data_IF_298533990700
#
_entry.id   IF_298533990700
#
_cell.length_a   1.000
_cell.length_b   1.000
_cell.length_c   1.000
_cell.angle_alpha   90.00
_cell.angle_beta   90.00
_cell.angle_gamma   90.00
#
_symmetry.space_group_name_H-M   'P 1'
#
loop_
_entity.id
_entity.type
_entity.pdbx_description
1 polymer ?
#
# COMPACT_ATOMS: atom_id res chain seq x y z
N UNK A 1 -6.32 -50.03 34.41
CA UNK A 1 -5.19 -48.35 34.04
C UNK A 1 -4.21 -49.42 33.27
N UNK A 2 -4.12 -48.67 31.80
CA UNK A 2 -4.22 -47.42 31.20
C UNK A 2 -4.89 -47.13 29.79
N UNK A 3 -5.25 -46.38 29.58
CA UNK A 3 -6.20 -46.04 27.62
C UNK A 3 -4.69 -45.25 27.42
N UNK A 4 -3.76 -45.76 26.22
CA UNK A 4 -3.26 -45.05 25.90
C UNK A 4 -3.59 -44.45 24.38
N UNK A 5 -3.94 -42.90 24.66
CA UNK A 5 -4.35 -41.90 23.71
C UNK A 5 -2.85 -42.08 22.84
N UNK A 6 -3.14 -42.76 21.56
CA UNK A 6 -2.20 -42.16 20.54
C UNK A 6 -2.64 -41.13 19.82
N UNK A 7 -1.63 -40.08 19.74
CA UNK A 7 -1.30 -39.06 18.41
C UNK A 7 -2.58 -38.92 17.93
N UNK A 8 -2.85 -37.66 18.51
CA UNK A 8 -3.71 -36.73 17.90
C UNK A 8 -3.05 -36.17 16.34
N UNK A 9 -3.54 -36.97 14.97
CA UNK A 9 -3.53 -36.17 13.95
C UNK A 9 -4.31 -34.96 13.76
N UNK A 10 -3.30 -33.66 14.25
CA UNK A 10 -3.71 -32.25 14.11
C UNK A 10 -3.63 -32.10 12.59
N UNK A 11 -4.77 -31.78 11.78
CA UNK A 11 -4.88 -31.78 10.93
C UNK A 11 -3.78 -30.59 10.54
N UNK A 12 -2.64 -30.86 9.59
CA UNK A 12 -1.48 -29.68 9.43
C UNK A 12 -2.52 -28.43 8.59
N UNK A 13 -2.42 -27.33 9.18
CA UNK A 13 -3.01 -26.19 8.94
C UNK A 13 -2.50 -26.05 7.02
N UNK A 14 -3.65 -26.03 6.66
CA UNK A 14 -3.75 -25.68 5.05
C UNK A 14 -2.40 -24.78 4.25
N UNK A 15 -0.74 -24.86 4.14
CA UNK A 15 0.16 -24.46 3.83
C UNK A 15 -0.21 -23.44 2.67
N UNK A 16 -1.51 -23.76 2.07
CA UNK A 16 -2.03 -23.30 0.52
C UNK A 16 -2.72 -22.18 1.17
N UNK A 17 -3.55 -22.09 2.15
CA UNK A 17 -4.21 -20.72 2.22
C UNK A 17 -3.35 -19.31 2.37
N UNK A 18 -2.12 -19.37 2.45
CA UNK A 18 -1.14 -18.18 2.72
C UNK A 18 -0.62 -17.24 1.82
N UNK A 19 -0.73 -18.24 0.41
CA UNK A 19 -0.61 -17.97 -0.86
C UNK A 19 -1.40 -16.54 -1.31
N UNK A 20 -2.69 -17.04 -1.15
CA UNK A 20 -4.04 -16.48 -1.84
C UNK A 20 -4.01 -14.85 -0.93
N UNK A 21 -3.96 -15.06 0.39
CA UNK A 21 -3.92 -14.11 1.06
C UNK A 21 -2.69 -12.80 0.72
N UNK A 22 -1.81 -13.45 0.88
CA UNK A 22 -0.42 -12.65 0.52
C UNK A 22 -0.71 -11.65 -0.74
N UNK A 23 -1.12 -12.46 -1.63
CA UNK A 23 -1.42 -12.13 -3.09
C UNK A 23 -2.55 -11.02 -3.03
N UNK A 24 -3.54 -11.37 -2.59
CA UNK A 24 -4.60 -10.53 -2.19
C UNK A 24 -4.44 -9.20 -1.72
N UNK A 25 -3.77 -9.15 -0.58
CA UNK A 25 -3.40 -8.61 0.64
C UNK A 25 -2.00 -7.26 -0.09
N UNK A 26 -1.24 -8.15 -1.19
CA UNK A 26 -0.41 -7.14 -2.35
C UNK A 26 -1.42 -5.97 -2.88
N UNK A 27 -2.62 -6.92 -3.72
CA UNK A 27 -3.27 -5.74 -4.58
C UNK A 27 -3.73 -5.15 -3.84
N UNK A 28 -4.49 -4.98 -3.12
CA UNK A 28 -5.57 -4.65 -1.89
C UNK A 28 -4.46 -2.85 -1.67
N UNK A 29 -3.35 -3.59 -1.35
CA UNK A 29 -1.61 -2.33 -0.94
C UNK A 29 -1.82 -1.94 -2.03
N UNK A 30 -1.30 -2.00 -3.31
CA UNK A 30 -1.46 -1.75 -4.67
C UNK A 30 -2.28 -0.44 -5.00
N UNK A 31 -3.43 -1.39 -4.53
CA UNK A 31 -4.73 -0.49 -5.22
C UNK A 31 -4.87 0.88 -4.00
N UNK A 32 -4.70 0.64 -2.80
CA UNK A 32 -4.95 1.97 -1.82
C UNK A 32 -3.71 2.91 -2.53
N UNK A 33 -2.70 2.69 -2.41
CA UNK A 33 -1.55 3.44 -2.53
C UNK A 33 -1.62 4.03 -4.28
N UNK A 34 -2.22 3.29 -4.97
CA UNK A 34 -2.69 4.14 -6.70
C UNK A 34 -3.92 5.13 -6.03
N UNK A 35 -4.88 4.49 -4.97
CA UNK A 35 -5.84 5.61 -5.21
C UNK A 35 -5.55 6.85 -3.98
N UNK A 36 -4.96 6.74 -2.99
CA UNK A 36 -4.37 7.30 -2.49
C UNK A 36 -3.25 8.53 -3.09
N UNK A 37 -2.40 7.85 -4.32
CA UNK A 37 -1.53 8.87 -5.28
C UNK A 37 -2.38 9.44 -5.94
N UNK A 38 -3.78 8.92 -6.82
CA UNK A 38 -4.51 9.86 -7.53
C UNK A 38 -5.16 11.08 -6.56
N UNK A 39 -5.12 10.81 -5.41
CA UNK A 39 -6.15 11.94 -4.61
C UNK A 39 -5.05 12.83 -4.04
N UNK A 40 -3.83 12.30 -3.70
CA UNK A 40 -2.32 13.66 -3.35
C UNK A 40 -2.32 14.78 -4.09
N UNK A 41 -1.74 13.86 -5.88
CA UNK A 41 -1.67 14.84 -6.93
C UNK A 41 -2.56 15.95 -7.05
N UNK A 42 -3.40 16.02 -7.15
CA UNK A 42 -4.32 17.49 -7.40
C UNK A 42 -4.51 18.65 -6.02
N UNK A 43 -3.89 18.27 -4.95
CA UNK A 43 -3.65 18.74 -3.69
C UNK A 43 -1.95 19.29 -4.01
N UNK A 44 -1.24 18.47 -4.56
CA UNK A 44 0.43 19.05 -4.20
C UNK A 44 0.19 20.10 -5.25
N UNK A 45 -0.61 20.24 -6.81
CA UNK A 45 -0.21 20.94 -7.60
C UNK A 45 -1.46 22.24 -6.98
N UNK A 46 -2.22 22.05 -6.38
CA UNK A 46 -3.04 23.21 -5.41
C UNK A 46 -1.69 24.00 -4.59
N UNK A 47 -1.12 23.12 -3.75
CA UNK A 47 -0.35 23.67 -3.06
C UNK A 47 0.90 24.37 -3.74
N UNK A 48 1.28 23.78 -4.87
CA UNK A 48 2.71 24.26 -6.01
C UNK A 48 2.18 25.86 -6.15
N UNK A 49 1.09 25.64 -6.43
CA UNK A 49 0.48 27.03 -7.04
C UNK A 49 0.51 28.18 -5.75
N UNK A 50 -0.34 27.78 -4.73
CA UNK A 50 -0.47 28.53 -3.31
C UNK A 50 0.72 29.29 -2.96
N UNK A 51 2.08 28.59 -3.29
CA UNK A 51 3.15 28.70 -2.80
C UNK A 51 3.92 29.52 -4.45
N UNK A 52 3.71 29.20 -5.38
CA UNK A 52 4.31 29.95 -6.20
C UNK A 52 4.99 31.36 -6.20
N UNK A 53 4.06 32.01 -5.67
CA UNK A 53 4.35 33.29 -5.34
C UNK A 53 5.14 33.52 -4.27
N UNK A 54 4.91 32.90 -3.49
CA UNK A 54 5.97 32.87 -1.87
C UNK A 54 7.47 32.19 -2.24
N UNK A 55 7.29 30.90 -2.37
CA UNK A 55 8.48 29.79 -2.58
C UNK A 55 8.85 28.97 -3.78
N UNK A 56 9.45 29.79 -4.83
CA UNK A 56 9.25 29.18 -5.73
C UNK A 56 10.05 27.63 -6.04
N UNK A 57 11.00 27.83 -5.60
CA UNK A 57 11.99 26.62 -4.88
C UNK A 57 11.19 25.40 -4.86
N UNK A 58 9.85 25.38 -3.74
CA UNK A 58 8.88 24.30 -3.20
C UNK A 58 8.39 24.68 -4.01
N UNK A 59 7.44 25.55 -4.48
CA UNK A 59 6.53 25.00 -5.51
C UNK A 59 6.51 24.11 -7.14
N UNK A 60 8.23 23.92 -7.22
CA UNK A 60 8.80 23.04 -8.13
C UNK A 60 8.95 21.77 -7.57
N UNK A 61 9.14 21.72 -6.40
CA UNK A 61 9.35 20.09 -5.31
C UNK A 61 7.99 19.59 -5.64
N UNK A 62 6.82 20.68 -4.93
CA UNK A 62 5.44 19.72 -5.00
C UNK A 62 4.78 19.82 -6.08
N UNK A 63 5.78 20.44 -7.34
CA UNK A 63 5.02 19.45 -9.06
C UNK A 63 5.91 18.71 -9.27
N UNK A 64 7.05 18.35 -9.01
CA UNK A 64 7.81 16.93 -8.95
C UNK A 64 7.47 16.20 -8.45
N UNK A 65 7.38 15.70 -7.06
CA UNK A 65 6.50 14.83 -6.36
C UNK A 65 4.99 14.20 -6.88
N UNK A 66 4.43 15.44 -7.48
CA UNK A 66 3.25 15.71 -8.29
C UNK A 66 3.52 14.51 -9.46
N UNK A 67 4.43 14.34 -10.23
CA UNK A 67 4.80 13.54 -11.31
C UNK A 67 5.29 12.42 -10.75
N UNK A 68 6.20 12.71 -10.17
CA UNK A 68 6.60 11.02 -9.55
C UNK A 68 5.66 10.43 -9.00
N UNK A 69 4.19 10.57 -8.42
CA UNK A 69 3.36 9.58 -7.47
C UNK A 69 2.66 9.04 -8.85
N UNK A 70 2.43 9.67 -10.62
CA UNK A 70 1.76 9.38 -11.83
C UNK A 70 2.32 8.42 -12.31
N UNK A 71 3.91 8.48 -11.97
CA UNK A 71 4.96 7.41 -12.48
C UNK A 71 5.06 6.21 -12.26
N UNK A 72 4.99 5.85 -10.71
CA UNK A 72 5.31 4.91 -10.05
C UNK A 72 3.81 4.18 -9.71
#
# INVERSE_FOLDING_TARGET
>A
MSASITSGTYPRANRSASGGLRRTGLAVWQALLQASARRAQPELLRMARLKAHSDPALARQLREAARDLMQG
#
